data_IF_896299385641
#
_entry.id   IF_896299385641
#
_cell.length_a   1.000
_cell.length_b   1.000
_cell.length_c   1.000
_cell.angle_alpha   90.00
_cell.angle_beta   90.00
_cell.angle_gamma   90.00
#
_symmetry.space_group_name_H-M   'P 1'
#
loop_
_entity.id
_entity.type
_entity.pdbx_description
1 polymer ?
#
# COMPACT_ATOMS: atom_id res chain seq x y z
N UNK A 1 -9.47 33.94 -0.71
CA UNK A 1 -9.04 32.60 0.15
C UNK A 1 -9.80 31.93 0.65
N UNK A 2 -10.02 30.74 0.49
CA UNK A 2 -10.65 29.77 0.64
C UNK A 2 -10.07 29.35 2.20
N UNK A 3 -10.16 29.19 3.39
CA UNK A 3 -9.80 28.46 4.70
C UNK A 3 -9.40 27.19 4.07
N UNK A 4 -8.51 26.80 4.62
CA UNK A 4 -7.61 24.99 5.06
C UNK A 4 -9.25 24.22 5.58
N UNK A 5 -9.62 22.98 5.17
CA UNK A 5 -10.07 22.64 6.10
C UNK A 5 -9.79 22.26 7.19
N UNK A 6 -10.54 21.94 8.37
CA UNK A 6 -9.88 21.92 9.60
C UNK A 6 -9.20 20.64 9.32
N UNK A 7 -7.78 20.44 10.42
CA UNK A 7 -6.98 19.39 10.20
C UNK A 7 -7.94 18.68 11.69
N UNK A 8 -8.31 16.87 11.55
CA UNK A 8 -8.79 16.65 11.90
C UNK A 8 -7.53 15.54 12.30
N UNK A 9 -7.44 15.15 14.12
CA UNK A 9 -6.28 14.82 14.28
C UNK A 9 -6.98 12.93 14.31
N UNK A 10 -6.16 11.94 14.44
CA UNK A 10 -6.42 10.47 14.35
C UNK A 10 -7.26 10.04 15.26
N UNK A 11 -6.73 10.63 16.37
CA UNK A 11 -7.64 10.59 17.98
C UNK A 11 -8.86 11.07 18.14
N UNK A 12 -9.25 12.00 17.45
CA UNK A 12 -10.77 13.04 17.03
C UNK A 12 -11.61 11.76 16.33
N UNK A 13 -10.62 11.07 15.06
CA UNK A 13 -11.40 10.18 13.97
C UNK A 13 -11.69 8.87 15.12
N UNK A 14 -10.78 8.69 15.97
CA UNK A 14 -11.37 7.36 16.67
C UNK A 14 -11.85 7.26 17.68
N UNK A 15 -12.24 8.42 18.33
CA UNK A 15 -13.10 8.97 19.26
C UNK A 15 -14.65 8.75 18.41
N UNK A 16 -14.76 9.38 17.50
CA UNK A 16 -15.61 9.11 16.84
C UNK A 16 -16.27 8.12 16.40
N UNK A 17 -15.61 7.12 15.26
CA UNK A 17 -15.52 5.72 15.32
C UNK A 17 -16.33 5.01 16.35
N UNK A 18 -15.79 5.04 17.73
CA UNK A 18 -15.89 4.61 19.27
C UNK A 18 -17.55 4.92 19.63
N UNK A 19 -18.19 6.12 18.91
CA UNK A 19 -18.85 7.02 19.99
C UNK A 19 -20.08 6.67 18.68
N UNK A 20 -20.31 6.32 17.21
CA UNK A 20 -21.14 5.92 16.26
C UNK A 20 -21.69 4.58 16.69
N UNK A 21 -22.25 4.64 15.65
CA UNK A 21 -23.10 3.14 15.49
C UNK A 21 -21.75 1.72 14.95
N UNK A 22 -21.94 0.74 15.27
CA UNK A 22 -21.07 -0.46 15.03
C UNK A 22 -21.84 -1.65 14.17
N UNK A 23 -21.29 -2.31 13.50
CA UNK A 23 -21.98 -3.84 12.48
C UNK A 23 -21.14 -3.65 10.94
N UNK A 24 -21.63 -4.52 10.66
CA UNK A 24 -20.44 -4.71 9.22
C UNK A 24 -21.70 -4.02 7.87
N UNK A 25 -22.86 -3.20 8.12
CA UNK A 25 -23.90 -2.57 7.66
C UNK A 25 -22.71 -0.99 6.98
N UNK A 26 -21.84 -1.19 8.49
CA UNK A 26 -20.95 0.04 8.06
C UNK A 26 -19.24 -0.17 7.37
N UNK A 27 -19.21 0.40 6.20
CA UNK A 27 -17.92 0.26 5.28
C UNK A 27 -16.58 1.28 5.74
N UNK A 28 -15.70 1.23 6.44
CA UNK A 28 -14.74 1.79 6.15
C UNK A 28 -13.66 1.86 5.43
N UNK A 29 -13.35 2.65 4.23
CA UNK A 29 -12.07 2.14 2.76
C UNK A 29 -11.37 3.11 3.59
N UNK A 30 -9.79 2.32 3.00
CA UNK A 30 -8.60 2.80 3.64
C UNK A 30 -7.89 2.80 2.20
N UNK A 31 -7.07 4.10 1.42
CA UNK A 31 -6.03 3.84 0.66
C UNK A 31 -5.19 3.13 1.17
N UNK A 32 -4.46 2.43 0.42
CA UNK A 32 -3.07 2.02 1.17
C UNK A 32 -1.50 2.74 0.84
N UNK A 33 -1.25 3.02 -0.54
CA UNK A 33 -0.02 3.67 -0.47
C UNK A 33 -0.33 5.01 -0.16
N UNK A 34 1.06 5.68 0.93
CA UNK A 34 0.75 6.72 1.49
C UNK A 34 -0.27 7.00 2.81
N UNK A 35 -1.20 6.31 2.66
CA UNK A 35 -2.28 5.97 3.57
C UNK A 35 -2.10 4.98 4.73
N UNK A 36 -2.10 3.77 4.38
CA UNK A 36 -1.86 2.90 5.55
C UNK A 36 -0.68 2.59 5.49
N UNK A 37 0.50 2.45 4.56
CA UNK A 37 1.67 2.72 4.48
C UNK A 37 2.52 4.23 4.13
N UNK A 38 3.56 4.66 4.54
CA UNK A 38 4.22 4.82 4.25
C UNK A 38 4.89 4.92 2.61
N UNK A 39 4.97 5.56 1.69
CA UNK A 39 5.29 5.14 0.02
C UNK A 39 4.47 4.59 -0.56
N UNK A 40 5.23 4.01 -1.17
CA UNK A 40 4.46 3.12 -2.75
C UNK A 40 4.91 1.66 -2.45
N UNK A 41 3.76 0.36 -2.34
CA UNK A 41 3.76 -0.80 -2.32
C UNK A 41 4.49 -0.93 -3.67
N UNK A 42 4.53 -0.51 -4.70
CA UNK A 42 5.81 -1.22 -5.58
C UNK A 42 6.81 -1.14 -5.45
N UNK A 43 7.65 -0.01 -4.35
CA UNK A 43 8.67 -0.15 -4.14
C UNK A 43 9.55 -1.54 -3.50
N UNK A 44 8.24 -2.21 -2.41
CA UNK A 44 8.35 -3.64 -1.65
C UNK A 44 8.75 -4.19 -2.56
N UNK A 45 8.37 -4.35 -3.80
CA UNK A 45 8.27 -5.73 -4.49
C UNK A 45 9.17 -5.28 -5.44
N UNK A 46 10.16 -3.97 -5.94
CA UNK A 46 11.16 -4.05 -6.50
C UNK A 46 12.51 -4.18 -5.39
N UNK A 47 12.26 -3.57 -4.27
CA UNK A 47 13.38 -3.95 -3.54
C UNK A 47 13.74 -4.97 -2.98
N UNK A 48 12.70 -5.45 -3.37
CA UNK A 48 12.63 -7.70 -3.04
C UNK A 48 13.06 -7.94 -4.34
N UNK A 49 12.57 -7.52 -5.27
CA UNK A 49 12.92 -8.29 -6.37
C UNK A 49 14.80 -8.13 -6.93
N UNK A 50 14.99 -7.01 -6.39
CA UNK A 50 16.65 -6.25 -6.69
C UNK A 50 17.16 -6.99 -5.35
N UNK A 51 16.88 -7.53 -4.42
CA UNK A 51 17.69 -8.21 -3.47
C UNK A 51 17.91 -9.62 -3.37
N UNK A 52 17.30 -10.07 -4.25
CA UNK A 52 16.81 -11.52 -4.78
C UNK A 52 17.20 -11.70 -6.62
N UNK A 53 17.86 -10.74 -6.72
CA UNK A 53 18.86 -11.03 -8.07
C UNK A 53 17.76 -11.12 -8.83
N UNK A 54 16.38 -10.74 -8.79
CA UNK A 54 14.95 -11.12 -9.86
C UNK A 54 15.11 -10.24 -10.95
N UNK A 55 15.87 -9.24 -10.93
CA UNK A 55 15.68 -7.98 -12.28
C UNK A 55 16.81 -8.37 -13.16
N UNK A 56 16.40 -9.13 -14.51
CA UNK A 56 17.01 -8.87 -15.22
C UNK A 56 18.13 -7.34 -15.68
N UNK A 57 19.42 -7.22 -15.84
CA UNK A 57 20.30 -6.54 -16.46
C UNK A 57 19.42 -4.73 -17.03
N UNK A 58 18.79 -5.27 -17.68
CA UNK A 58 17.81 -4.23 -18.48
C UNK A 58 16.50 -3.43 -17.50
N UNK A 59 16.26 -4.12 -16.90
CA UNK A 59 15.35 -3.84 -16.40
C UNK A 59 15.60 -3.06 -15.28
N UNK A 60 16.97 -3.65 -14.34
CA UNK A 60 17.28 -2.66 -13.07
C UNK A 60 17.79 -1.31 -13.79
N UNK A 61 18.48 -1.59 -14.75
CA UNK A 61 18.75 0.09 -15.42
C UNK A 61 17.64 0.52 -15.49
N UNK A 62 16.34 0.59 -16.24
CA UNK A 62 15.18 1.09 -16.57
C UNK A 62 14.30 1.55 -15.20
N UNK A 63 14.39 0.74 -14.30
CA UNK A 63 13.82 0.83 -12.83
C UNK A 63 14.73 1.61 -12.00
N UNK A 64 16.06 2.53 -12.38
CA UNK A 64 16.97 2.86 -11.78
C UNK A 64 16.89 4.17 -11.79
N UNK A 65 16.54 4.49 -14.12
CA UNK A 65 16.35 5.01 -14.60
C UNK A 65 14.99 6.18 -14.40
N UNK A 66 13.83 5.80 -14.19
CA UNK A 66 12.71 5.59 -13.49
C UNK A 66 12.80 6.44 -12.16
N UNK A 67 13.34 5.76 -11.16
CA UNK A 67 13.98 6.32 -9.57
C UNK A 67 14.25 7.52 -9.44
N UNK A 68 15.55 7.55 -10.61
CA UNK A 68 16.09 8.95 -10.45
C UNK A 68 15.46 10.36 -11.11
N UNK A 69 15.09 9.61 -12.39
CA UNK A 69 14.47 10.66 -13.71
C UNK A 69 12.92 11.75 -13.33
N UNK A 70 12.63 11.06 -11.23
CA UNK A 70 11.12 12.39 -11.39
C UNK A 70 10.16 11.47 -11.44
N UNK A 71 8.77 12.19 -11.45
CA UNK A 71 7.94 11.27 -11.57
C UNK A 71 7.42 10.90 -12.84
N UNK A 72 7.47 9.56 -13.01
CA UNK A 72 6.91 8.96 -14.32
C UNK A 72 5.49 9.24 -14.68
N UNK A 73 5.60 9.53 -16.27
CA UNK A 73 4.24 9.65 -16.89
C UNK A 73 3.45 8.43 -16.84
N UNK A 74 2.23 8.44 -16.61
CA UNK A 74 1.53 7.62 -17.04
C UNK A 74 1.84 6.37 -17.79
N UNK A 75 2.22 6.60 -19.16
CA UNK A 75 2.89 5.58 -19.98
C UNK A 75 3.79 4.57 -19.11
N UNK A 76 4.71 5.35 -18.78
CA UNK A 76 5.88 4.85 -18.03
C UNK A 76 5.22 3.92 -17.05
N UNK A 77 4.71 4.75 -15.84
CA UNK A 77 4.43 4.25 -14.85
C UNK A 77 3.55 2.54 -15.13
N UNK A 78 2.52 2.45 -16.29
CA UNK A 78 1.47 1.74 -17.14
C UNK A 78 3.18 0.19 -17.46
N UNK A 79 3.77 0.80 -17.81
CA UNK A 79 4.79 0.14 -18.52
C UNK A 79 6.04 -1.04 -17.70
N UNK A 80 6.24 -0.09 -16.29
CA UNK A 80 6.92 -0.71 -15.19
C UNK A 80 5.75 -1.53 -14.30
N UNK A 81 5.05 -1.29 -14.22
CA UNK A 81 3.93 -1.98 -13.73
C UNK A 81 3.77 -3.46 -14.54
N UNK A 82 3.24 -3.54 -16.01
CA UNK A 82 3.29 -4.32 -16.57
C UNK A 82 4.64 -5.32 -16.63
N UNK A 83 5.52 -4.70 -15.80
CA UNK A 83 6.60 -5.58 -16.68
C UNK A 83 6.76 -6.35 -15.03
N UNK A 84 6.72 -5.35 -13.87
CA UNK A 84 6.35 -6.09 -12.70
C UNK A 84 5.43 -7.59 -12.72
N UNK A 85 4.31 -7.59 -13.61
CA UNK A 85 3.16 -8.78 -13.31
C UNK A 85 3.71 -9.70 -14.52
N UNK A 86 4.51 -9.40 -15.20
CA UNK A 86 5.54 -10.31 -16.39
C UNK A 86 5.80 -11.54 -15.21
N UNK A 87 6.35 -11.33 -14.33
CA UNK A 87 7.66 -12.00 -13.14
C UNK A 87 6.61 -12.83 -12.54
N UNK A 88 5.41 -12.69 -12.09
CA UNK A 88 4.06 -13.17 -11.93
C UNK A 88 4.26 -14.63 -12.96
N UNK A 89 3.97 -14.68 -13.97
CA UNK A 89 3.27 -15.39 -15.05
C UNK A 89 4.36 -16.83 -14.55
N UNK A 90 2.78 -17.78 -14.75
CA UNK A 90 3.66 -19.30 -14.42
C UNK A 90 3.83 -19.63 -12.70
N UNK A 91 3.61 -18.67 -11.74
CA UNK A 91 3.13 -18.79 -10.82
C UNK A 91 1.87 -19.81 -10.03
N UNK A 92 2.06 -20.16 -9.13
CA UNK A 92 0.48 -20.70 -8.37
C UNK A 92 0.00 -19.60 -7.92
N UNK A 93 -0.76 -19.62 -7.23
CA UNK A 93 -1.86 -18.71 -5.92
C UNK A 93 -0.97 -18.91 -4.97
N UNK A 94 -0.87 -20.04 -4.41
CA UNK A 94 -0.07 -20.01 -3.29
C UNK A 94 1.57 -19.83 -3.49
N UNK A 95 2.61 -19.58 -4.53
CA UNK A 95 3.26 -19.27 -4.53
C UNK A 95 2.98 -17.25 -4.22
N UNK A 96 1.86 -17.12 -5.24
CA UNK A 96 2.21 -15.58 -4.84
C UNK A 96 1.43 -14.71 -3.43
N UNK A 97 0.72 -15.32 -3.14
CA UNK A 97 0.62 -15.67 -1.75
C UNK A 97 1.49 -15.84 -0.36
N UNK A 98 2.55 -16.60 -0.55
CA UNK A 98 3.60 -16.51 -0.06
C UNK A 98 4.44 -15.66 -0.29
N UNK A 99 4.91 -15.23 -1.93
CA UNK A 99 5.70 -13.85 -1.82
C UNK A 99 5.03 -12.19 -0.98
N UNK A 100 3.61 -12.67 -1.16
CA UNK A 100 2.57 -11.58 0.03
C UNK A 100 3.23 -11.27 1.41
N UNK A 101 3.11 -12.35 1.65
CA UNK A 101 3.84 -12.75 3.45
C UNK A 101 4.90 -12.25 3.17
N UNK A 102 5.95 -12.60 2.80
CA UNK A 102 7.20 -12.27 2.40
C UNK A 102 7.41 -10.50 2.39
N UNK A 103 6.72 -10.12 1.45
CA UNK A 103 6.53 -8.92 1.14
C UNK A 103 6.31 -7.90 2.16
N UNK A 104 5.02 -8.17 2.59
CA UNK A 104 5.01 -7.96 4.02
C UNK A 104 5.62 -8.00 5.04
N UNK A 105 5.85 -9.15 5.74
CA UNK A 105 6.77 -9.06 7.09
C UNK A 105 8.44 -8.35 6.91
N UNK A 106 8.72 -8.04 5.46
CA UNK A 106 10.08 -7.69 5.28
C UNK A 106 10.11 -6.06 5.00
N UNK A 107 9.56 -5.89 4.04
CA UNK A 107 9.40 -4.17 3.45
C UNK A 107 7.89 -3.31 4.28
N UNK A 108 7.14 -3.99 3.95
CA UNK A 108 5.96 -3.66 4.49
C UNK A 108 5.53 -3.23 6.18
N UNK A 109 5.28 -3.58 6.90
CA UNK A 109 5.27 -3.62 8.17
C UNK A 109 5.76 -2.63 8.61
N UNK A 110 7.06 -2.23 8.41
CA UNK A 110 7.62 -1.42 9.04
C UNK A 110 7.15 -0.32 8.84
N UNK A 111 6.77 -0.03 7.52
CA UNK A 111 6.36 1.62 7.06
C UNK A 111 4.87 1.61 7.27
N UNK A 112 4.00 0.94 8.05
CA UNK A 112 2.77 1.17 8.43
C UNK A 112 2.22 2.68 9.28
N UNK A 113 1.64 3.30 9.22
CA UNK A 113 1.19 4.45 9.69
C UNK A 113 0.87 4.39 11.27
N UNK A 114 1.13 4.48 11.89
CA UNK A 114 0.92 3.61 13.36
C UNK A 114 -0.70 4.44 13.65
N UNK A 115 -0.79 5.25 13.66
CA UNK A 115 -2.13 6.22 13.70
C UNK A 115 -2.94 5.44 13.02
N UNK A 116 -2.86 5.58 11.34
CA UNK A 116 -3.86 4.92 10.59
C UNK A 116 -3.84 3.34 10.72
N UNK A 117 -3.29 2.45 11.55
CA UNK A 117 -3.23 1.05 11.92
C UNK A 117 -4.46 1.44 13.30
N UNK A 118 -4.05 2.39 14.11
CA UNK A 118 -5.03 2.41 15.12
C UNK A 118 -6.52 2.75 14.78
N UNK A 119 -6.47 3.48 13.90
CA UNK A 119 -7.85 3.80 13.32
C UNK A 119 -9.15 2.78 12.02
N UNK A 120 -7.85 1.76 11.56
CA UNK A 120 -8.68 0.20 11.45
C UNK A 120 -8.86 -0.41 12.22
N UNK A 121 -8.04 -0.31 13.55
CA UNK A 121 -8.50 -1.45 14.66
C UNK A 121 -9.90 -0.90 15.50
N UNK A 122 -9.68 0.21 15.32
CA UNK A 122 -10.98 1.26 15.91
C UNK A 122 -12.28 0.77 15.08
N UNK A 123 -12.57 0.79 13.71
CA UNK A 123 -13.15 0.00 13.00
C UNK A 123 -13.36 -1.44 13.29
N UNK A 124 -12.35 -2.00 13.15
CA UNK A 124 -12.84 -3.46 13.52
C UNK A 124 -13.15 -4.02 14.67
N UNK A 125 -12.87 -3.20 15.74
CA UNK A 125 -13.78 -3.26 17.33
C UNK A 125 -15.27 -3.08 17.17
N UNK A 126 -15.86 -1.88 16.10
CA UNK A 126 -16.85 -1.61 15.85
C UNK A 126 -17.41 -2.73 15.16
N UNK A 127 -17.25 -3.77 14.73
CA UNK A 127 -17.67 -4.75 14.06
C UNK A 127 -17.78 -4.22 11.95
N UNK A 128 -17.27 -3.27 11.86
CA UNK A 128 -17.60 -2.49 10.37
C UNK A 128 -17.11 -3.22 9.73
N UNK A 129 -17.31 -3.25 8.38
CA UNK A 129 -16.58 -4.15 7.00
C UNK A 129 -15.30 -2.93 6.78
N UNK A 130 -13.84 -3.82 6.59
CA UNK A 130 -12.73 -3.05 6.10
C UNK A 130 -12.90 -3.06 4.72
N UNK A 131 -12.56 -2.15 3.59
CA UNK A 131 -12.05 -2.08 2.29
C UNK A 131 -10.65 -1.30 2.42
N UNK A 132 -10.01 -2.28 1.61
CA UNK A 132 -8.89 -1.50 1.07
C UNK A 132 -8.96 -1.23 -0.25
N UNK A 133 -8.57 -0.13 -0.65
CA UNK A 133 -8.43 0.81 -2.24
C UNK A 133 -7.23 0.63 -2.75
N UNK A 134 -7.00 -0.17 -3.66
CA UNK A 134 -5.50 -0.07 -3.94
C UNK A 134 -5.42 0.57 -5.58
#
# INVERSE_FOLDING_TARGET
>A
MTPSPPVISVEELIEAVKAGPGGPEIAAFFDFDGTLIQGYSANALITHRARNFELGPDEFVRTMRAALGGPLDETAFKDLMLQGIRGWVGRTDDELLELGQQLFAQEIAGALFHGTWRLVRAHQNKGHTIVIAT
#
